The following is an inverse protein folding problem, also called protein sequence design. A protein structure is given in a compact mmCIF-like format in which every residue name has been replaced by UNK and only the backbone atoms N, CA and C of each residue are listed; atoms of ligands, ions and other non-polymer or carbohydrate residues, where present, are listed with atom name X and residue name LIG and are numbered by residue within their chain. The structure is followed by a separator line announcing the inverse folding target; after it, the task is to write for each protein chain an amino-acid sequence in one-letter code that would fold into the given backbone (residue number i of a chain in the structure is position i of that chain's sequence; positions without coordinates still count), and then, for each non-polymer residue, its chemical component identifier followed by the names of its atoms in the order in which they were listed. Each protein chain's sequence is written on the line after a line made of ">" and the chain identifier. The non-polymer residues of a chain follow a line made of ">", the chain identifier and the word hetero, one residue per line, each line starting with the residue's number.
data_IF_136923583473
#
_entry.id   IF_136923583473
#
_cell.length_a   1.000
_cell.length_b   1.000
_cell.length_c   1.000
_cell.angle_alpha   90.00
_cell.angle_beta   90.00
_cell.angle_gamma   90.00
#
_symmetry.space_group_name_H-M   'P 1'
#
loop_
_entity.id
_entity.type
_entity.pdbx_description
1 polymer ?
#
# COMPACT_ATOMS: atom_id res chain seq x y z
N UNK A 1 -4.83 9.69 -22.33
CA UNK A 1 -4.40 9.74 -21.30
C UNK A 1 -5.54 10.20 -20.01
N UNK A 2 -5.00 9.02 -19.09
CA UNK A 2 -6.35 8.95 -18.07
C UNK A 2 -5.91 10.36 -17.43
N UNK A 3 -6.98 10.91 -16.53
CA UNK A 3 -6.90 11.74 -15.97
C UNK A 3 -6.55 11.76 -14.17
N UNK A 4 -5.98 10.46 -13.89
CA UNK A 4 -5.58 10.00 -12.94
C UNK A 4 -4.81 10.50 -12.06
N UNK A 5 -4.71 10.94 -10.84
CA UNK A 5 -3.93 11.94 -9.65
C UNK A 5 -3.18 10.69 -8.88
N UNK A 6 -1.98 11.07 -8.87
CA UNK A 6 -1.12 9.93 -8.34
C UNK A 6 -0.93 10.59 -6.87
N UNK A 7 -0.41 9.76 -5.57
CA UNK A 7 0.13 10.56 -4.46
C UNK A 7 0.57 9.04 -4.48
N UNK A 8 2.08 9.58 -3.45
CA UNK A 8 2.75 8.21 -3.08
C UNK A 8 3.36 8.56 -1.58
N UNK A 9 2.99 7.52 -0.95
CA UNK A 9 3.34 7.26 0.46
C UNK A 9 4.24 6.13 0.98
N UNK A 10 5.47 6.87 1.44
CA UNK A 10 6.18 5.68 2.78
C UNK A 10 5.93 5.28 3.82
N UNK A 11 5.56 4.50 4.83
CA UNK A 11 5.32 4.27 5.92
C UNK A 11 6.35 4.28 7.17
N UNK A 12 7.11 4.54 7.92
CA UNK A 12 8.17 4.11 8.50
C UNK A 12 8.36 3.40 10.12
N UNK A 13 8.27 2.80 10.34
CA UNK A 13 8.04 2.24 12.01
C UNK A 13 9.06 3.15 12.64
N UNK A 14 8.96 3.34 14.44
CA UNK A 14 10.37 3.83 14.79
C UNK A 14 10.66 5.10 14.16
N UNK A 15 10.04 6.16 13.40
CA UNK A 15 10.51 7.29 12.75
C UNK A 15 10.84 8.27 13.29
N UNK A 16 10.04 8.19 14.96
CA UNK A 16 9.93 9.58 15.28
C UNK A 16 9.90 8.56 17.22
N UNK A 17 10.28 9.73 17.87
CA UNK A 17 10.12 9.64 19.41
C UNK A 17 10.25 10.82 20.42
N UNK A 18 8.69 10.67 20.49
CA UNK A 18 8.49 11.93 21.75
C UNK A 18 9.05 13.39 21.23
N UNK A 19 8.67 13.45 19.94
CA UNK A 19 8.78 14.65 18.71
C UNK A 19 10.29 14.93 18.17
N UNK A 20 11.20 13.46 18.65
CA UNK A 20 12.49 14.17 18.07
C UNK A 20 12.48 12.71 16.92
N UNK A 21 13.47 12.82 15.57
CA UNK A 21 13.43 11.30 14.82
C UNK A 21 14.32 11.10 15.45
N UNK A 22 14.42 9.79 15.22
CA UNK A 22 15.03 8.31 15.59
C UNK A 22 16.62 8.51 14.91
N UNK A 23 17.55 7.95 14.71
CA UNK A 23 19.03 7.93 14.24
C UNK A 23 18.52 7.40 13.03
N UNK A 24 17.80 6.36 12.78
CA UNK A 24 17.47 5.42 11.54
C UNK A 24 16.41 6.71 10.82
N UNK A 25 15.72 7.38 11.04
CA UNK A 25 14.92 8.25 10.55
C UNK A 25 16.12 9.43 9.93
N UNK A 26 17.12 9.45 10.52
CA UNK A 26 17.59 10.51 10.65
C UNK A 26 18.34 10.20 9.35
N UNK A 27 19.16 8.81 9.23
CA UNK A 27 19.85 8.31 8.21
C UNK A 27 19.73 8.57 6.91
N UNK A 28 17.97 8.20 6.81
CA UNK A 28 17.65 7.90 5.46
C UNK A 28 17.13 9.51 4.88
N UNK A 29 17.11 10.72 5.77
CA UNK A 29 16.33 11.94 5.63
C UNK A 29 18.10 12.75 5.25
N UNK A 30 19.03 12.38 5.62
CA UNK A 30 20.41 12.70 5.66
C UNK A 30 20.90 12.44 4.29
N UNK A 31 20.55 10.78 3.72
CA UNK A 31 21.26 10.44 2.75
C UNK A 31 20.20 11.63 1.54
N UNK A 32 20.15 12.89 2.15
CA UNK A 32 20.14 13.51 0.61
C UNK A 32 20.37 13.52 -0.75
N UNK A 33 21.31 13.00 -0.68
CA UNK A 33 22.38 12.78 -2.43
C UNK A 33 21.27 11.73 -2.91
N UNK A 34 20.60 10.80 -2.17
CA UNK A 34 19.71 9.84 -2.66
C UNK A 34 18.26 10.39 -3.37
N UNK A 35 17.48 11.21 -2.09
CA UNK A 35 16.35 11.73 -2.45
C UNK A 35 16.75 12.67 -3.47
N UNK A 36 17.74 13.70 -3.30
CA UNK A 36 17.85 14.26 -4.69
C UNK A 36 18.02 13.98 -5.76
N UNK A 37 18.74 13.11 -5.86
CA UNK A 37 19.58 12.30 -7.04
C UNK A 37 18.44 11.33 -7.88
N UNK A 38 17.56 10.89 -7.10
CA UNK A 38 16.30 9.99 -7.63
C UNK A 38 14.93 10.53 -7.82
N UNK A 39 14.71 11.59 -6.93
CA UNK A 39 13.23 12.40 -6.73
C UNK A 39 13.86 13.78 -6.95
N UNK A 40 15.18 14.17 -7.55
CA UNK A 40 15.01 16.06 -7.72
C UNK A 40 14.49 16.88 -6.62
N UNK A 41 14.32 15.85 -4.96
CA UNK A 41 13.48 16.52 -4.16
C UNK A 41 14.89 17.35 -3.24
N UNK A 42 14.46 18.63 -2.32
CA UNK A 42 15.81 18.99 -1.87
C UNK A 42 14.74 18.83 -0.33
N UNK A 43 15.63 18.30 0.51
CA UNK A 43 15.01 18.25 1.85
C UNK A 43 14.62 18.80 2.90
N UNK A 44 15.05 20.31 2.07
CA UNK A 44 14.54 21.06 3.15
C UNK A 44 13.72 21.94 2.88
N UNK A 45 12.85 21.40 1.73
CA UNK A 45 11.52 21.49 0.42
C UNK A 45 10.79 21.10 1.42
N UNK A 46 10.58 20.39 2.28
CA UNK A 46 9.61 19.44 3.06
C UNK A 46 8.78 20.14 3.99
N UNK A 47 7.70 19.88 3.16
CA UNK A 47 6.74 20.65 4.22
C UNK A 47 6.23 19.36 6.15
N UNK A 48 6.64 19.83 6.95
CA UNK A 48 6.62 18.90 7.87
C UNK A 48 5.41 19.52 8.86
N UNK A 49 5.04 18.08 8.83
CA UNK A 49 3.60 18.59 10.22
C UNK A 49 3.32 17.76 10.93
N UNK A 50 3.01 17.68 12.22
CA UNK A 50 2.94 16.79 13.35
C UNK A 50 1.50 16.23 13.44
N UNK A 51 1.51 14.56 13.54
CA UNK A 51 0.29 14.15 13.19
C UNK A 51 0.32 13.35 14.67
N UNK A 52 -0.88 12.76 14.94
CA UNK A 52 -1.06 12.05 15.97
C UNK A 52 -0.66 10.57 16.08
N UNK A 53 0.12 10.38 14.86
CA UNK A 53 0.93 8.65 15.42
C UNK A 53 2.18 9.72 14.97
N UNK A 54 2.84 10.64 14.91
CA UNK A 54 4.31 10.83 14.79
C UNK A 54 4.41 12.49 13.82
N UNK A 55 4.50 12.38 12.91
CA UNK A 55 5.44 13.24 11.97
C UNK A 55 5.30 13.25 10.82
N UNK A 56 5.07 13.35 9.59
CA UNK A 56 4.81 13.83 8.31
C UNK A 56 5.71 14.69 7.75
N UNK A 57 6.62 14.30 6.73
CA UNK A 57 6.89 14.95 5.95
C UNK A 57 6.49 14.99 4.48
N UNK A 58 6.31 15.79 3.70
CA UNK A 58 5.63 16.10 2.34
C UNK A 58 6.45 16.99 1.17
N UNK A 59 6.39 16.52 -0.09
CA UNK A 59 6.97 16.95 -0.67
C UNK A 59 6.16 17.07 -2.04
N UNK A 60 5.92 18.39 -2.79
CA UNK A 60 5.53 18.18 -4.04
C UNK A 60 6.78 17.80 -5.06
N UNK A 61 6.09 17.18 -5.96
CA UNK A 61 7.42 16.51 -6.70
C UNK A 61 7.67 17.40 -8.07
N UNK A 62 9.15 17.52 -8.57
CA UNK A 62 8.66 18.50 -9.90
C UNK A 62 8.10 17.85 -10.99
N UNK A 63 7.09 19.07 -12.33
CA UNK A 63 6.42 17.87 -13.12
C UNK A 63 7.06 17.69 -13.86
N UNK A 64 6.85 16.28 -15.02
CA UNK A 64 7.42 16.23 -16.01
C UNK A 64 6.84 17.00 -16.68
N UNK A 65 4.97 17.41 -17.03
CA UNK A 65 4.95 18.39 -17.74
C UNK A 65 3.63 19.45 -17.12
N UNK A 66 3.70 20.39 -17.48
CA UNK A 66 4.05 22.05 -16.97
C UNK A 66 2.32 21.77 -16.72
N UNK A 67 1.13 21.12 -17.49
CA UNK A 67 -0.17 21.11 -17.84
C UNK A 67 -0.37 19.99 -16.78
N UNK A 68 0.13 19.19 -16.19
CA UNK A 68 -0.49 18.42 -15.12
C UNK A 68 -0.67 18.45 -13.57
N UNK A 69 -0.90 18.40 -12.76
CA UNK A 69 -1.04 17.90 -11.56
C UNK A 69 0.33 17.35 -10.91
N UNK A 70 0.82 18.22 -10.11
CA UNK A 70 2.51 17.88 -9.80
C UNK A 70 1.78 16.34 -8.41
N UNK A 71 3.08 15.61 -8.50
CA UNK A 71 2.78 14.17 -7.60
C UNK A 71 2.93 14.78 -6.37
N UNK A 72 2.02 14.04 -5.42
CA UNK A 72 2.86 14.48 -3.71
C UNK A 72 2.96 13.07 -3.23
N UNK A 73 4.49 13.59 -2.50
CA UNK A 73 4.92 12.80 -1.97
C UNK A 73 5.42 12.86 -0.34
N UNK A 74 4.82 12.05 0.26
CA UNK A 74 4.85 11.81 1.58
C UNK A 74 5.37 10.99 2.73
N UNK A 75 6.50 11.05 3.75
CA UNK A 75 7.24 10.28 4.28
C UNK A 75 6.50 10.50 5.56
N UNK A 76 5.74 9.32 6.52
CA UNK A 76 5.09 8.75 7.47
C UNK A 76 6.30 8.35 8.70
N UNK A 77 6.63 9.20 9.75
CA UNK A 77 7.44 8.38 10.22
C UNK A 77 6.75 7.99 11.55
N UNK A 78 6.37 6.92 12.38
CA UNK A 78 5.49 6.64 13.20
C UNK A 78 6.05 7.02 14.52
N UNK A 79 5.78 7.00 15.63
CA UNK A 79 6.02 6.79 16.75
C UNK A 79 5.28 5.19 17.75
N UNK A 80 6.33 4.55 17.91
CA UNK A 80 5.79 3.20 18.48
C UNK A 80 5.40 3.60 19.19
N UNK A 81 5.31 4.29 20.60
CA UNK A 81 4.46 4.76 21.95
C UNK A 81 2.99 5.09 21.57
N UNK A 82 2.66 5.34 20.31
CA UNK A 82 1.55 5.81 19.86
C UNK A 82 0.71 4.44 19.05
N UNK A 83 1.38 4.12 17.59
CA UNK A 83 0.80 2.91 16.92
C UNK A 83 1.82 1.62 17.22
N UNK A 84 1.13 0.68 17.18
CA UNK A 84 1.87 -0.51 17.02
C UNK A 84 2.68 -0.85 15.75
N UNK A 85 4.22 -1.28 16.30
CA UNK A 85 4.69 -1.67 15.42
C UNK A 85 4.15 -3.05 14.65
N UNK A 86 4.81 -3.63 13.44
CA UNK A 86 4.37 -4.65 12.47
C UNK A 86 3.60 -4.34 11.21
N UNK A 87 4.28 -4.69 10.36
CA UNK A 87 3.44 -5.22 9.12
C UNK A 87 1.58 -4.40 8.99
N UNK A 88 0.93 -5.52 9.52
CA UNK A 88 -0.15 -5.56 9.74
C UNK A 88 -0.93 -3.94 10.21
N UNK A 89 -0.37 -3.49 11.43
CA UNK A 89 -0.31 -2.34 11.67
C UNK A 89 -0.12 -0.55 11.03
N UNK A 90 1.11 -1.23 10.46
CA UNK A 90 1.31 -0.20 9.09
C UNK A 90 0.24 0.05 8.10
N UNK A 91 -0.54 -1.14 8.11
CA UNK A 91 -1.17 -1.49 6.36
C UNK A 91 -2.71 -0.66 6.85
N UNK A 92 -3.02 -1.19 8.43
CA UNK A 92 -4.18 -0.29 9.06
C UNK A 92 -4.13 0.85 9.34
N UNK A 93 -2.60 1.60 9.75
CA UNK A 93 -2.88 3.30 9.81
C UNK A 93 -2.42 3.79 8.67
N UNK A 94 -1.71 3.09 7.36
CA UNK A 94 -2.32 3.59 5.83
C UNK A 94 -3.90 3.82 5.47
N UNK A 95 -4.28 2.67 5.44
CA UNK A 95 -5.57 2.58 5.32
C UNK A 95 -6.73 3.19 5.87
N UNK A 96 -6.54 3.87 7.14
CA UNK A 96 -6.82 4.82 8.00
C UNK A 96 -7.08 5.90 7.10
N UNK A 97 -5.55 6.25 7.35
CA UNK A 97 -5.24 7.86 6.85
C UNK A 97 -5.95 8.09 5.83
N UNK A 98 -5.91 7.39 4.84
CA UNK A 98 -6.73 7.65 3.15
C UNK A 98 -8.01 7.46 3.09
N UNK A 99 -8.85 6.72 4.03
CA UNK A 99 -9.62 6.56 4.33
C UNK A 99 -10.76 7.85 5.03
N UNK A 100 -10.11 8.36 6.03
CA UNK A 100 -10.33 9.27 6.99
C UNK A 100 -9.77 10.59 7.20
N UNK A 101 -8.72 10.83 6.30
CA UNK A 101 -7.99 12.23 6.23
C UNK A 101 -7.87 12.17 4.80
N UNK A 102 -7.33 11.76 3.96
CA UNK A 102 -6.76 11.76 2.43
C UNK A 102 -8.78 12.18 1.62
N UNK A 103 -9.16 11.36 1.79
CA UNK A 103 -10.71 11.21 0.89
C UNK A 103 -11.65 12.22 1.71
N UNK A 104 -11.63 12.43 3.00
CA UNK A 104 -12.25 13.31 3.69
C UNK A 104 -11.70 15.10 3.54
N UNK A 105 -10.80 15.46 3.22
CA UNK A 105 -10.13 16.33 3.13
C UNK A 105 -10.31 17.26 1.09
N UNK A 106 -10.63 15.86 0.75
CA UNK A 106 -10.94 16.07 -0.73
C UNK A 106 -12.37 16.10 -1.48
N UNK A 107 -13.16 16.07 -0.20
CA UNK A 107 -14.58 16.02 -0.61
C UNK A 107 -15.36 17.27 -0.91
N UNK A 108 -14.88 17.96 -2.06
CA UNK A 108 -15.84 18.17 -2.84
C UNK A 108 -16.64 17.02 -3.33
N UNK A 109 -18.15 17.25 -3.97
CA UNK A 109 -19.32 16.30 -3.96
C UNK A 109 -19.19 15.24 -4.67
N UNK A 110 -17.78 15.24 -5.58
CA UNK A 110 -17.42 14.00 -6.47
C UNK A 110 -16.62 12.52 -5.98
N UNK A 111 -16.24 12.58 -4.76
CA UNK A 111 -15.35 11.97 -4.35
C UNK A 111 -16.58 10.79 -3.67
N UNK A 112 -16.42 9.82 -4.99
CA UNK A 112 -17.06 8.55 -4.69
C UNK A 112 -16.12 8.11 -4.28
N UNK A 113 -16.45 6.96 -3.34
CA UNK A 113 -15.13 5.85 -2.28
C UNK A 113 -14.55 5.37 -3.63
N UNK A 114 -15.39 4.72 -4.67
CA UNK A 114 -15.72 3.74 -5.74
C UNK A 114 -14.38 4.30 -6.84
N UNK A 115 -14.18 5.24 -7.08
CA UNK A 115 -13.08 5.96 -7.69
C UNK A 115 -11.40 5.77 -7.04
N UNK A 116 -11.26 5.48 -5.97
CA UNK A 116 -9.74 6.04 -5.29
C UNK A 116 -9.31 4.36 -4.83
N UNK A 117 -8.36 4.37 -4.98
CA UNK A 117 -7.71 3.07 -5.32
C UNK A 117 -6.62 3.13 -4.53
N UNK A 118 -6.17 2.01 -3.58
CA UNK A 118 -4.74 1.92 -3.20
C UNK A 118 -3.99 1.09 -3.62
N UNK A 119 -2.84 1.72 -4.29
CA UNK A 119 -1.83 0.38 -4.41
C UNK A 119 -0.61 0.10 -3.18
N UNK A 120 -0.86 -1.22 -2.66
CA UNK A 120 0.31 -1.63 -1.95
C UNK A 120 1.72 -2.28 -2.79
N UNK A 121 2.52 -1.57 -2.18
CA UNK A 121 4.16 -2.57 -2.99
C UNK A 121 5.04 -2.55 -1.69
N UNK A 122 5.95 -3.85 -1.85
CA UNK A 122 7.02 -4.06 -0.84
C UNK A 122 8.51 -3.29 -1.68
N UNK A 123 9.29 -2.74 -0.36
CA UNK A 123 10.06 -1.80 -1.04
C UNK A 123 11.12 -2.74 -2.12
N UNK A 124 11.46 -3.99 -2.13
CA UNK A 124 12.49 -4.51 -3.53
C UNK A 124 11.76 -4.88 -4.73
N UNK A 125 10.09 -4.59 -4.73
CA UNK A 125 9.42 -4.80 -6.17
C UNK A 125 10.07 -4.02 -7.20
N UNK A 126 10.39 -4.05 -8.17
CA UNK A 126 10.43 -3.31 -9.65
C UNK A 126 8.89 -3.35 -10.58
N UNK A 127 8.50 -2.54 -10.79
CA UNK A 127 7.33 -2.77 -11.49
C UNK A 127 7.28 -1.23 -12.75
N UNK A 128 6.70 -1.76 -13.84
CA UNK A 128 6.93 -0.34 -14.53
C UNK A 128 5.31 0.02 -14.84
N UNK A 129 5.38 1.52 -15.17
CA UNK A 129 4.11 2.06 -15.02
C UNK A 129 3.03 1.56 -15.63
N UNK A 130 2.93 1.02 -16.82
CA UNK A 130 1.90 0.10 -17.57
C UNK A 130 0.78 -0.86 -17.33
N UNK A 131 2.57 -1.40 -15.81
CA UNK A 131 1.58 -2.81 -15.34
C UNK A 131 0.46 -2.12 -13.66
N UNK A 132 0.86 -0.41 -13.61
CA UNK A 132 -0.17 -0.09 -12.81
C UNK A 132 -1.41 -0.06 -13.31
N UNK A 133 -1.36 0.99 -14.62
CA UNK A 133 -2.33 1.21 -15.34
C UNK A 133 -3.69 -0.29 -15.91
N UNK A 134 -2.79 -1.09 -15.90
CA UNK A 134 -3.18 -2.25 -16.26
C UNK A 134 -4.08 -2.81 -14.91
N UNK A 135 -3.52 -2.79 -14.16
CA UNK A 135 -4.26 -3.40 -12.45
C UNK A 135 -5.53 -1.97 -12.52
N UNK A 136 -5.51 -0.90 -12.77
CA UNK A 136 -6.36 -0.15 -12.59
C UNK A 136 -7.59 -0.26 -13.71
N UNK A 137 -7.08 -0.23 -14.79
CA UNK A 137 -7.86 -0.76 -15.94
C UNK A 137 -8.87 -1.63 -15.45
N UNK A 138 -8.42 -3.23 -15.02
CA UNK A 138 -9.28 -3.65 -14.19
C UNK A 138 -10.14 -3.91 -13.68
N UNK A 139 -9.91 -3.29 -12.82
CA UNK A 139 -10.56 -2.36 -11.44
C UNK A 139 -11.65 -1.56 -11.80
N UNK A 140 -11.40 -0.15 -12.96
CA UNK A 140 -12.02 0.43 -13.48
C UNK A 140 -13.34 -0.39 -14.25
N UNK A 141 -13.30 -1.71 -14.85
CA UNK A 141 -14.06 -2.06 -15.84
C UNK A 141 -15.30 -2.84 -14.85
N UNK A 142 -14.73 -3.20 -13.93
CA UNK A 142 -15.58 -3.95 -12.94
C UNK A 142 -16.02 -3.28 -11.09
N UNK A 143 -17.25 -2.68 -11.42
CA UNK A 143 -17.27 -1.90 -10.09
C UNK A 143 -17.32 -2.95 -8.87
N UNK A 144 -17.91 -4.39 -8.93
CA UNK A 144 -17.57 -5.38 -7.87
C UNK A 144 -16.62 -6.18 -7.39
N UNK A 145 -15.71 -6.03 -8.33
CA UNK A 145 -14.21 -6.07 -7.80
C UNK A 145 -13.45 -5.05 -6.92
N UNK A 146 -12.96 -5.64 -5.48
CA UNK A 146 -12.51 -5.07 -4.56
C UNK A 146 -11.18 -5.02 -4.45
N UNK A 147 -10.28 -5.93 -4.94
CA UNK A 147 -8.72 -6.12 -5.36
C UNK A 147 -8.42 -6.34 -6.73
N UNK A 148 -7.25 -6.19 -6.98
CA UNK A 148 -6.47 -6.78 -7.79
C UNK A 148 -5.08 -7.61 -7.27
N UNK A 149 -4.71 -8.33 -7.92
CA UNK A 149 -3.07 -8.47 -7.93
C UNK A 149 -2.22 -8.81 -8.98
N UNK A 150 -0.95 -8.20 -9.12
CA UNK A 150 -0.58 -9.30 -10.37
C UNK A 150 0.70 -10.07 -10.45
N UNK A 151 1.01 -10.58 -11.53
CA UNK A 151 1.70 -11.58 -11.37
C UNK A 151 3.44 -11.22 -10.75
N UNK A 152 3.96 -11.88 -9.70
CA UNK A 152 5.10 -11.40 -9.12
C UNK A 152 6.29 -11.85 -9.86
N UNK A 153 7.74 -11.41 -10.14
CA UNK A 153 8.52 -12.38 -10.93
C UNK A 153 9.78 -12.61 -9.70
N UNK A 154 10.51 -13.60 -9.84
CA UNK A 154 11.59 -13.31 -8.77
C UNK A 154 12.55 -13.05 -9.67
N UNK A 155 13.78 -12.65 -9.18
CA UNK A 155 14.86 -11.70 -9.75
C UNK A 155 16.33 -12.52 -9.14
N UNK A 156 16.99 -13.30 -10.01
CA UNK A 156 18.38 -14.18 -9.47
C UNK A 156 18.59 -14.69 -10.61
N UNK A 157 19.63 -15.64 -10.12
CA UNK A 157 19.83 -16.59 -10.47
C UNK A 157 20.35 -17.85 -9.83
N UNK A 158 21.03 -19.19 -10.49
CA UNK A 158 20.97 -20.17 -9.56
C UNK A 158 20.21 -21.79 -9.38
N UNK A 159 20.39 -22.34 -8.64
CA UNK A 159 19.17 -24.13 -8.23
C UNK A 159 18.30 -23.28 -8.21
N UNK A 160 18.28 -22.18 -6.61
CA UNK A 160 17.26 -21.96 -5.73
C UNK A 160 16.69 -20.74 -6.49
N UNK A 161 17.31 -19.83 -7.60
CA UNK A 161 16.48 -19.30 -8.45
C UNK A 161 15.27 -19.98 -8.75
N UNK A 162 15.99 -21.11 -9.62
CA UNK A 162 15.06 -21.95 -10.72
C UNK A 162 14.20 -22.16 -9.74
N UNK A 163 14.24 -22.82 -9.01
CA UNK A 163 13.00 -23.67 -7.71
C UNK A 163 12.09 -22.15 -7.50
N UNK A 164 12.44 -21.06 -7.01
CA UNK A 164 11.34 -20.27 -6.87
C UNK A 164 10.57 -19.60 -7.92
N UNK A 165 11.14 -19.57 -9.25
CA UNK A 165 10.07 -19.35 -10.50
C UNK A 165 9.70 -20.61 -10.49
N UNK A 166 9.62 -21.61 -10.35
CA UNK A 166 8.50 -22.78 -10.70
C UNK A 166 7.52 -22.69 -9.55
N UNK A 167 7.80 -22.53 -8.21
CA UNK A 167 7.05 -22.25 -7.23
C UNK A 167 6.30 -21.21 -7.69
N UNK A 168 6.63 -20.31 -7.78
CA UNK A 168 5.58 -18.52 -8.04
C UNK A 168 4.79 -19.34 -9.43
N UNK A 169 5.49 -19.61 -10.34
CA UNK A 169 4.28 -20.50 -11.75
C UNK A 169 3.65 -21.26 -11.37
N UNK A 170 3.92 -22.12 -10.54
CA UNK A 170 2.77 -23.61 -10.02
C UNK A 170 1.61 -22.25 -8.85
N UNK A 171 1.92 -21.60 -8.52
CA UNK A 171 0.99 -20.81 -7.32
C UNK A 171 -0.15 -19.83 -8.34
N UNK A 172 0.62 -19.00 -9.41
CA UNK A 172 -0.11 -18.38 -10.59
C UNK A 172 -0.71 -19.32 -11.06
N UNK A 173 -0.25 -19.96 -12.37
CA UNK A 173 -0.92 -20.84 -13.32
C UNK A 173 -2.07 -21.32 -12.27
N UNK A 174 -1.74 -22.16 -11.79
CA UNK A 174 -2.95 -23.23 -11.16
C UNK A 174 -4.11 -22.64 -9.89
N UNK A 175 -3.27 -21.90 -8.72
CA UNK A 175 -3.88 -21.76 -7.86
C UNK A 175 -4.37 -19.95 -7.68
N UNK A 176 -3.98 -18.88 -8.78
CA UNK A 176 -4.59 -17.93 -9.11
C UNK A 176 -5.60 -18.04 -10.15
N UNK A 177 -5.41 -19.03 -11.48
CA UNK A 177 -6.36 -19.67 -12.30
C UNK A 177 -7.56 -20.23 -11.37
N UNK A 178 -7.61 -21.05 -10.75
CA UNK A 178 -8.39 -21.88 -10.25
C UNK A 178 -9.56 -20.72 -8.97
N UNK A 179 -8.65 -20.02 -8.58
CA UNK A 179 -9.55 -19.00 -7.62
C UNK A 179 -10.30 -18.24 -8.30
N UNK A 180 -9.79 -17.76 -9.81
CA UNK A 180 -10.49 -17.18 -10.38
C UNK A 180 -11.81 -17.48 -10.79
N UNK A 181 -11.56 -19.23 -11.31
CA UNK A 181 -12.35 -19.56 -12.09
C UNK A 181 -14.02 -19.66 -10.83
N UNK A 182 -13.33 -19.73 -9.84
CA UNK A 182 -14.33 -20.16 -8.46
C UNK A 182 -14.40 -18.60 -7.90
N UNK A 183 -14.92 -17.39 -8.70
CA UNK A 183 -14.89 -15.96 -8.15
C UNK A 183 -14.02 -15.71 -7.03
N UNK A 184 -12.92 -16.33 -6.53
CA UNK A 184 -12.60 -15.42 -4.93
C UNK A 184 -11.13 -15.76 -5.43
N UNK A 185 -10.27 -14.40 -5.35
CA UNK A 185 -8.82 -14.72 -5.11
C UNK A 185 -8.55 -15.52 -3.01
N UNK A 186 -8.27 -15.99 -3.19
CA UNK A 186 -7.94 -16.21 -1.49
C UNK A 186 -7.06 -15.53 -0.77
N UNK A 187 -5.67 -14.78 -1.48
CA UNK A 187 -4.67 -13.91 -1.07
C UNK A 187 -4.33 -12.76 -2.14
N UNK A 188 -4.37 -11.84 -1.71
CA UNK A 188 -3.94 -10.47 -2.54
C UNK A 188 -2.51 -10.84 -1.98
N UNK A 189 -1.26 -10.95 -2.74
CA UNK A 189 -0.19 -11.14 -1.64
C UNK A 189 0.43 -9.31 -1.77
N UNK A 190 0.61 -8.68 -0.48
CA UNK A 190 1.51 -7.55 -0.04
C UNK A 190 2.30 -6.43 -0.97
N UNK A 191 3.00 -7.76 -2.33
CA UNK A 191 4.16 -7.54 -2.99
C UNK A 191 3.51 -6.18 -4.22
N UNK A 192 2.53 -6.28 -4.91
CA UNK A 192 2.11 -5.49 -5.95
C UNK A 192 0.29 -5.90 -5.91
N UNK A 193 -0.48 -5.40 -5.40
CA UNK A 193 -1.72 -5.41 -5.27
C UNK A 193 -2.66 -4.30 -4.98
N UNK A 194 -3.53 -3.91 -5.68
CA UNK A 194 -4.76 -2.61 -5.80
C UNK A 194 -5.71 -2.79 -5.21
N UNK A 195 -6.46 -2.30 -4.32
CA UNK A 195 -7.51 -2.51 -3.39
C UNK A 195 -8.07 -0.89 -3.89
N UNK A 196 -9.25 -1.59 -3.80
CA UNK A 196 -10.52 -0.65 -4.15
C UNK A 196 -10.93 0.01 -2.62
N UNK A 197 -11.13 1.34 -2.76
CA UNK A 197 -11.08 2.28 -1.17
C UNK A 197 -12.16 1.87 -0.64
N UNK A 198 -13.84 1.39 -1.39
CA UNK A 198 -15.35 1.50 -0.84
C UNK A 198 -14.97 0.20 -0.38
N UNK A 199 -14.52 -0.92 -0.81
CA UNK A 199 -14.19 -2.23 -0.24
C UNK A 199 -13.34 -2.29 0.88
N UNK A 200 -11.90 -1.59 1.17
CA UNK A 200 -11.43 -1.57 2.26
C UNK A 200 -12.66 -0.77 3.33
N UNK A 201 -13.12 0.00 3.03
CA UNK A 201 -13.96 1.07 4.64
C UNK A 201 -14.82 0.02 5.39
N UNK A 202 -15.74 -0.94 4.68
CA UNK A 202 -16.49 -2.23 5.81
C UNK A 202 -15.50 -3.09 6.49
N UNK A 203 -14.12 -3.12 5.88
CA UNK A 203 -13.41 -4.24 6.44
C UNK A 203 -12.21 -3.80 7.64
N UNK A 204 -12.33 -2.35 7.56
CA UNK A 204 -10.85 -1.66 7.99
C UNK A 204 -11.10 -2.36 9.76
N UNK A 205 -12.31 -1.88 10.31
CA UNK A 205 -12.54 -2.22 11.47
C UNK A 205 -12.41 -3.64 12.23
N UNK A 206 -12.59 -4.67 10.95
CA UNK A 206 -12.12 -5.80 11.90
C UNK A 206 -11.21 -6.66 11.44
N UNK A 207 -10.08 -5.46 10.57
CA UNK A 207 -8.69 -5.85 10.61
C UNK A 207 -8.38 -5.36 11.36
N UNK A 208 -8.32 -4.38 11.92
CA UNK A 208 -7.70 -3.68 13.03
C UNK A 208 -7.81 -4.04 14.63
N UNK A 209 -8.89 -5.03 14.35
CA UNK A 209 -8.92 -5.81 15.88
C UNK A 209 -7.64 -6.34 16.53
N UNK A 210 -7.37 -6.51 17.77
CA UNK A 210 -6.24 -7.13 18.23
C UNK A 210 -6.58 -8.56 18.71
N UNK A 211 -5.26 -9.23 18.91
CA UNK A 211 -4.78 -10.83 19.05
C UNK A 211 -5.31 -10.78 20.34
N UNK A 212 -6.05 -11.77 20.69
CA UNK A 212 -5.99 -11.91 22.12
C UNK A 212 -5.75 -13.72 22.47
N UNK A 213 -5.62 -14.24 21.56
CA UNK A 213 -5.21 -15.51 20.87
C UNK A 213 -3.99 -16.08 20.15
N UNK A 214 -3.53 -16.98 20.75
CA UNK A 214 -2.05 -17.51 20.14
C UNK A 214 -2.64 -18.07 18.63
N UNK A 215 -3.82 -18.42 18.87
CA UNK A 215 -4.49 -18.39 17.03
C UNK A 215 -4.09 -17.50 16.32
N UNK A 216 -4.69 -16.28 16.84
CA UNK A 216 -4.97 -15.35 16.22
C UNK A 216 -3.79 -14.87 16.03
N UNK A 217 -2.59 -14.95 16.61
CA UNK A 217 -1.69 -14.15 15.91
C UNK A 217 -1.12 -14.81 14.68
N UNK A 218 -1.21 -16.29 14.14
CA UNK A 218 -1.08 -16.64 13.43
C UNK A 218 -1.50 -15.89 12.18
N UNK A 219 -3.48 -16.43 12.09
CA UNK A 219 -3.80 -15.70 11.16
C UNK A 219 -3.74 -14.10 10.89
N UNK A 220 -3.64 -13.34 12.07
CA UNK A 220 -3.89 -11.68 11.88
C UNK A 220 -2.54 -11.09 11.71
N UNK A 221 -1.61 -11.45 12.28
CA UNK A 221 -0.38 -11.00 12.27
C UNK A 221 0.70 -11.80 11.45
N UNK A 222 0.65 -12.59 11.52
CA UNK A 222 1.57 -13.47 10.42
C UNK A 222 0.99 -13.59 8.63
N UNK A 223 -0.32 -13.97 8.63
CA UNK A 223 -1.16 -14.08 7.36
C UNK A 223 -2.09 -13.11 7.27
N UNK A 224 -1.41 -11.96 7.50
CA UNK A 224 -2.61 -10.41 7.61
C UNK A 224 -2.77 -9.93 5.89
N UNK A 225 -1.88 -10.31 5.53
CA UNK A 225 -2.58 -10.24 3.57
C UNK A 225 -3.54 -11.46 3.37
N UNK A 226 -3.63 -12.41 3.31
CA UNK A 226 -4.49 -13.62 3.59
C UNK A 226 -5.82 -12.87 4.63
N UNK A 227 -5.83 -12.61 5.49
CA UNK A 227 -6.57 -12.48 6.35
C UNK A 227 -7.47 -10.79 5.88
N UNK A 228 -6.67 -9.98 5.42
CA UNK A 228 -7.29 -9.26 4.54
C UNK A 228 -8.37 -9.36 3.49
N UNK A 229 -7.59 -10.70 2.69
CA UNK A 229 -8.36 -11.03 1.73
C UNK A 229 -9.95 -11.60 1.91
N UNK A 230 -9.79 -12.38 3.25
CA UNK A 230 -10.81 -13.17 3.48
C UNK A 230 -11.89 -12.18 3.95
N UNK A 231 -11.38 -11.31 4.77
CA UNK A 231 -12.39 -10.25 5.31
C UNK A 231 -13.44 -9.65 3.88
N UNK A 232 -12.26 -9.65 2.84
CA UNK A 232 -12.51 -8.75 1.62
C UNK A 232 -13.88 -9.51 1.25
N UNK A 233 -13.46 -11.03 1.15
CA UNK A 233 -14.53 -11.78 0.44
C UNK A 233 -15.60 -12.36 1.29
N UNK A 234 -15.37 -12.49 2.58
CA UNK A 234 -16.98 -12.66 3.72
C UNK A 234 -17.59 -11.66 3.44
N UNK A 235 -17.07 -10.24 4.19
CA UNK A 235 -18.08 -9.43 4.72
C UNK A 235 -18.35 -8.56 3.39
N UNK A 236 -17.83 -8.25 2.03
CA UNK A 236 -17.97 -7.23 1.13
C UNK A 236 -18.83 -8.67 -0.28
N UNK A 237 -18.50 -9.57 -0.10
CA UNK A 237 -19.13 -10.33 -1.26
C UNK A 237 -18.26 -10.01 -2.44
N UNK A 238 -17.49 -9.61 -2.23
CA UNK A 238 -16.81 -8.78 -3.32
C UNK A 238 -15.72 -9.92 -4.25
N UNK A 239 -15.80 -9.50 -5.48
CA UNK A 239 -14.86 -10.79 -6.20
C UNK A 239 -13.40 -10.12 -6.08
N UNK A 240 -12.43 -11.13 -5.88
CA UNK A 240 -10.96 -10.48 -5.59
C UNK A 240 -10.15 -11.25 -7.38
#
# INVERSE_FOLDING_TARGET
>A
MSSRQYQAHIFFDNGVRDTRLTKFALQLIHNRWKLTHYLDIGVENAAKVMTPYGQKLTWEMARVDPNQPGMHFSIHLKDNKKVKSKKRWSQVMYMSYVLDFVIKEERTAAACDDNNYILTTDADVKFDPESVESLLDLLARDQHVGAVCSRTLPLGSGPIYWFQIFDYAIGHWFQKAANHVLGSVLCCPGCFSVYRVSALRGVLPLYATKVDKASEFLTKDMGEDRWLCSLLVYYNGVFL
#
